data_IF_097406856277
#
_entry.id   IF_097406856277
#
_cell.length_a   1.000
_cell.length_b   1.000
_cell.length_c   1.000
_cell.angle_alpha   90.00
_cell.angle_beta   90.00
_cell.angle_gamma   90.00
#
_symmetry.space_group_name_H-M   'P 1'
#
loop_
_entity.id
_entity.type
_entity.pdbx_description
1 polymer ?
#
# COMPACT_ATOMS: atom_id res chain seq x y z
N UNK A 1 -38.18 -21.12 -0.11
CA UNK A 1 -37.27 -20.08 0.12
C UNK A 1 -36.00 -20.40 0.58
N UNK A 2 -35.15 -20.12 -0.10
CA UNK A 2 -33.48 -20.98 0.91
C UNK A 2 -33.23 -20.09 2.19
N UNK A 3 -32.84 -20.38 2.84
CA UNK A 3 -32.66 -20.21 4.39
C UNK A 3 -31.36 -18.85 4.27
N UNK A 4 -32.29 -18.13 4.89
CA UNK A 4 -31.67 -16.24 4.86
C UNK A 4 -30.30 -16.84 5.18
N UNK A 5 -29.35 -15.96 4.31
CA UNK A 5 -27.66 -16.61 5.44
C UNK A 5 -27.08 -15.20 4.85
N UNK A 6 -25.92 -14.97 5.97
CA UNK A 6 -24.93 -14.01 5.91
C UNK A 6 -23.69 -14.84 5.74
N UNK A 7 -22.80 -13.97 5.06
CA UNK A 7 -21.39 -14.09 5.35
C UNK A 7 -20.76 -13.15 6.26
N UNK A 8 -20.15 -13.49 7.32
CA UNK A 8 -19.18 -12.51 8.12
C UNK A 8 -18.11 -12.84 7.74
N UNK A 9 -17.06 -11.86 7.29
CA UNK A 9 -15.54 -12.14 6.80
C UNK A 9 -15.20 -12.41 8.44
N UNK A 10 -14.04 -13.03 8.05
CA UNK A 10 -12.64 -13.11 9.20
C UNK A 10 -11.57 -12.25 8.41
N UNK A 11 -11.33 -11.59 9.05
CA UNK A 11 -9.78 -10.67 8.46
C UNK A 11 -8.62 -10.75 9.37
N UNK A 12 -8.45 -9.59 9.06
CA UNK A 12 -6.67 -9.31 10.34
C UNK A 12 -6.86 -8.43 11.15
N UNK A 13 -5.78 -8.29 12.08
CA UNK A 13 -5.32 -7.17 13.20
C UNK A 13 -6.52 -7.01 14.36
N UNK A 14 -7.08 -6.01 14.13
CA UNK A 14 -8.14 -5.26 15.15
C UNK A 14 -9.37 -6.05 14.81
N UNK A 15 -10.05 -6.04 13.60
CA UNK A 15 -11.24 -6.35 12.97
C UNK A 15 -11.01 -7.83 13.43
N UNK A 16 -10.44 -8.86 13.25
CA UNK A 16 -10.68 -10.02 13.75
C UNK A 16 -10.69 -10.15 15.14
N UNK A 17 -9.71 -9.82 16.34
CA UNK A 17 -10.20 -9.28 17.70
C UNK A 17 -11.63 -9.29 17.99
N UNK A 18 -11.88 -8.42 17.27
CA UNK A 18 -13.16 -7.54 17.69
C UNK A 18 -14.56 -8.33 17.45
N UNK A 19 -14.44 -9.64 15.99
CA UNK A 19 -14.95 -10.73 15.83
C UNK A 19 -14.87 -11.41 16.28
N UNK A 20 -14.28 -12.39 17.27
CA UNK A 20 -13.89 -13.07 18.55
C UNK A 20 -14.95 -12.87 19.05
N UNK A 21 -15.42 -11.46 19.82
CA UNK A 21 -16.01 -11.21 20.89
C UNK A 21 -17.66 -11.02 20.77
N UNK A 22 -17.41 -10.80 18.93
CA UNK A 22 -19.07 -9.89 18.78
C UNK A 22 -19.85 -10.71 17.35
N UNK A 23 -19.51 -11.88 17.00
CA UNK A 23 -19.81 -12.71 15.98
C UNK A 23 -20.69 -13.37 16.96
N UNK A 24 -20.20 -14.02 17.94
CA UNK A 24 -20.97 -14.98 18.74
C UNK A 24 -22.17 -14.48 19.21
N UNK A 25 -22.40 -13.03 19.62
CA UNK A 25 -23.55 -11.95 20.01
C UNK A 25 -24.37 -12.07 18.41
N UNK A 26 -23.59 -11.74 17.41
CA UNK A 26 -24.59 -11.56 16.11
C UNK A 26 -25.61 -12.70 15.95
N UNK A 27 -24.35 -14.01 16.10
CA UNK A 27 -25.21 -15.56 15.71
C UNK A 27 -26.30 -15.72 16.77
N UNK A 28 -26.36 -15.76 17.98
CA UNK A 28 -27.59 -15.78 18.85
C UNK A 28 -28.41 -14.88 18.73
N UNK A 29 -28.16 -13.51 18.04
CA UNK A 29 -29.53 -12.76 17.80
C UNK A 29 -29.83 -13.37 16.35
N UNK A 30 -29.35 -13.29 15.28
CA UNK A 30 -29.91 -13.66 14.38
C UNK A 30 -30.38 -14.82 14.12
N UNK A 31 -30.13 -16.15 14.95
CA UNK A 31 -30.68 -17.47 15.36
C UNK A 31 -32.31 -17.13 15.53
N UNK A 32 -32.58 -16.83 16.55
CA UNK A 32 -33.98 -16.11 16.69
C UNK A 32 -35.22 -15.83 15.65
N UNK A 33 -34.44 -15.39 14.32
CA UNK A 33 -34.52 -14.98 13.52
C UNK A 33 -34.95 -15.95 12.71
N UNK A 34 -34.15 -17.07 12.52
CA UNK A 34 -34.45 -17.99 11.44
C UNK A 34 -32.59 -17.77 10.19
N UNK A 35 -32.05 -16.53 10.68
CA UNK A 35 -30.93 -16.28 9.54
C UNK A 35 -29.61 -17.43 10.29
N UNK A 36 -28.77 -17.42 9.22
CA UNK A 36 -27.74 -17.96 9.62
C UNK A 36 -25.90 -17.26 9.57
N UNK A 37 -25.63 -17.40 9.86
CA UNK A 37 -24.03 -16.69 9.87
C UNK A 37 -23.28 -17.17 9.49
N UNK A 38 -22.32 -17.42 8.34
CA UNK A 38 -21.25 -18.28 8.09
C UNK A 38 -20.24 -17.63 8.00
N UNK A 39 -18.84 -17.91 8.22
CA UNK A 39 -17.81 -17.16 8.22
C UNK A 39 -16.89 -17.44 7.38
N UNK A 40 -16.46 -16.32 6.52
CA UNK A 40 -14.70 -16.93 5.53
C UNK A 40 -14.05 -15.83 5.80
N UNK A 41 -12.95 -17.10 5.92
CA UNK A 41 -11.58 -16.47 5.90
C UNK A 41 -10.99 -16.02 5.11
N UNK A 42 -11.01 -14.59 5.37
CA UNK A 42 -10.01 -13.80 3.84
C UNK A 42 -8.94 -13.30 4.54
N UNK A 43 -8.30 -13.57 5.60
CA UNK A 43 -7.25 -12.92 6.30
C UNK A 43 -6.13 -13.28 5.75
N UNK A 44 -4.65 -12.70 5.39
CA UNK A 44 -3.88 -12.40 5.13
C UNK A 44 -2.68 -14.08 4.55
N UNK A 45 -3.20 -14.48 5.96
CA UNK A 45 -2.96 -15.88 6.17
C UNK A 45 -3.51 -17.03 5.74
N UNK A 46 -4.90 -17.10 5.79
CA UNK A 46 -5.77 -17.86 4.73
C UNK A 46 -5.73 -17.95 3.27
N UNK A 47 -5.52 -16.53 2.84
CA UNK A 47 -5.17 -16.15 1.30
C UNK A 47 -4.03 -16.86 1.14
N UNK A 48 -2.65 -17.13 1.86
CA UNK A 48 -1.52 -17.71 1.25
C UNK A 48 -1.89 -18.89 1.75
N UNK A 49 -2.47 -19.56 2.46
CA UNK A 49 -2.58 -21.19 2.92
C UNK A 49 -3.34 -21.63 1.61
N UNK A 50 -4.70 -21.32 1.55
CA UNK A 50 -5.49 -21.32 0.10
C UNK A 50 -4.40 -21.28 -1.33
N UNK A 51 -3.53 -20.71 -1.17
CA UNK A 51 -2.66 -20.46 -2.29
C UNK A 51 -2.04 -21.41 -2.57
N UNK A 52 -1.21 -22.37 -1.43
CA UNK A 52 -0.62 -23.38 -1.90
C UNK A 52 -0.96 -24.83 -1.33
N UNK A 53 -2.14 -25.38 -1.65
CA UNK A 53 -2.32 -26.51 -1.37
C UNK A 53 -1.50 -27.75 -1.74
N UNK A 54 -0.88 -27.22 -2.71
CA UNK A 54 -0.26 -28.66 -3.26
C UNK A 54 1.25 -28.88 -1.95
N UNK A 55 1.78 -27.90 -1.54
CA UNK A 55 2.58 -28.01 -0.50
C UNK A 55 2.06 -28.59 1.01
N UNK A 56 0.93 -28.53 0.86
CA UNK A 56 0.17 -28.61 2.74
C UNK A 56 -0.02 -29.94 2.69
N UNK A 57 -0.09 -30.97 3.77
CA UNK A 57 -0.78 -31.47 4.17
C UNK A 57 -1.94 -31.70 4.32
N UNK A 58 -2.86 -32.71 4.31
CA UNK A 58 -4.93 -32.60 4.50
C UNK A 58 -5.43 -31.90 5.48
N UNK A 59 -5.19 -32.04 6.53
CA UNK A 59 -5.21 -31.40 7.66
C UNK A 59 -4.74 -29.75 7.90
N UNK A 60 -3.83 -29.05 7.19
CA UNK A 60 -3.38 -27.87 6.82
C UNK A 60 -3.68 -27.21 5.79
N UNK A 61 -4.76 -27.76 4.52
CA UNK A 61 -5.89 -27.28 3.72
C UNK A 61 -6.86 -26.75 3.80
N UNK A 62 -7.13 -25.44 3.47
CA UNK A 62 -8.31 -25.03 4.02
C UNK A 62 -8.74 -24.18 2.09
N UNK A 63 -9.91 -24.02 2.31
CA UNK A 63 -10.58 -23.94 1.08
C UNK A 63 -10.28 -22.54 0.65
N UNK A 64 -10.49 -21.76 -0.77
CA UNK A 64 -10.68 -20.29 -1.42
C UNK A 64 -11.36 -19.53 -1.06
N UNK A 65 -11.64 -19.42 0.43
CA UNK A 65 -12.73 -18.49 0.66
C UNK A 65 -13.03 -17.32 0.22
N UNK A 66 -11.95 -17.04 -0.69
CA UNK A 66 -12.27 -15.59 -1.39
C UNK A 66 -12.27 -15.68 -2.68
N UNK A 67 -12.30 -16.43 -3.40
CA UNK A 67 -12.46 -17.22 -4.87
C UNK A 67 -14.47 -17.54 -4.76
N UNK A 68 -14.56 -18.13 -4.10
CA UNK A 68 -15.92 -18.74 -3.82
C UNK A 68 -16.63 -17.08 -3.11
N UNK A 69 -16.26 -16.57 -2.27
CA UNK A 69 -17.27 -15.10 -2.25
C UNK A 69 -17.06 -14.30 -3.64
N UNK A 70 -16.40 -14.09 -3.98
CA UNK A 70 -16.52 -13.85 -5.55
C UNK A 70 -17.34 -13.91 -6.33
N UNK A 71 -17.23 -15.33 -6.44
CA UNK A 71 -18.75 -16.01 -7.54
C UNK A 71 -19.79 -15.49 -6.11
N UNK A 72 -20.01 -15.76 -5.14
CA UNK A 72 -21.17 -15.42 -4.48
C UNK A 72 -21.55 -14.17 -4.72
N UNK A 73 -20.35 -13.09 -5.15
CA UNK A 73 -20.81 -11.71 -4.69
C UNK A 73 -21.73 -11.51 -6.32
N UNK A 74 -21.93 -12.35 -7.39
CA UNK A 74 -22.42 -11.90 -8.45
C UNK A 74 -23.55 -12.65 -8.51
N UNK A 75 -24.00 -13.29 -7.44
CA UNK A 75 -25.52 -14.01 -7.33
C UNK A 75 -26.61 -12.86 -6.34
N UNK A 76 -27.43 -12.84 -6.63
CA UNK A 76 -28.71 -11.90 -6.68
C UNK A 76 -29.15 -12.28 -4.56
N UNK A 77 -28.76 -13.27 -4.16
CA UNK A 77 -28.73 -13.78 -2.65
C UNK A 77 -27.60 -13.49 -1.81
N UNK A 78 -26.40 -12.93 -2.46
CA UNK A 78 -25.27 -12.32 -1.62
C UNK A 78 -25.50 -11.01 -0.42
N UNK A 79 -24.97 -11.61 0.49
CA UNK A 79 -25.27 -10.78 1.86
C UNK A 79 -24.02 -11.15 2.57
N UNK A 80 -23.06 -10.34 2.20
CA UNK A 80 -21.46 -10.08 2.96
C UNK A 80 -21.55 -9.08 4.01
N UNK A 81 -21.07 -9.31 5.08
CA UNK A 81 -20.83 -8.40 6.10
C UNK A 81 -19.02 -8.47 6.09
N UNK A 82 -18.40 -7.49 5.46
CA UNK A 82 -16.98 -6.92 5.11
C UNK A 82 -16.43 -6.35 6.18
N UNK A 83 -15.50 -6.77 6.82
CA UNK A 83 -14.60 -5.86 7.58
C UNK A 83 -13.42 -5.70 6.97
N UNK A 84 -12.55 -4.74 7.59
CA UNK A 84 -11.27 -4.27 7.10
C UNK A 84 -10.35 -5.28 7.23
N UNK A 85 -9.94 -5.73 6.16
CA UNK A 85 -8.65 -6.84 6.11
C UNK A 85 -6.81 -6.07 5.74
N UNK A 86 -6.27 -6.74 5.84
CA UNK A 86 -4.54 -6.37 4.59
C UNK A 86 -5.00 -6.03 3.43
N UNK A 87 -4.02 -5.15 2.83
CA UNK A 87 -3.32 -5.15 1.54
C UNK A 87 -2.50 -5.13 2.01
N UNK A 88 -1.69 -6.54 1.74
CA UNK A 88 -0.45 -6.89 2.03
C UNK A 88 0.73 -6.21 1.41
N UNK A 89 1.77 -5.46 1.84
CA UNK A 89 3.18 -5.14 1.26
C UNK A 89 4.00 -6.40 1.08
N UNK A 90 5.28 -6.43 0.41
CA UNK A 90 6.12 -7.07 0.75
C UNK A 90 6.39 -7.34 1.90
N UNK A 91 6.95 -6.66 3.00
CA UNK A 91 7.34 -6.73 4.38
C UNK A 91 6.12 -7.84 5.19
N UNK A 92 4.99 -7.62 5.11
CA UNK A 92 4.19 -7.42 5.60
C UNK A 92 3.92 -9.83 5.54
N UNK A 93 3.63 -8.97 3.75
CA UNK A 93 3.42 -10.82 3.15
C UNK A 93 5.02 -11.94 4.09
N UNK A 94 6.07 -11.34 4.03
CA UNK A 94 7.17 -11.72 3.92
C UNK A 94 7.01 -12.97 5.63
N UNK A 95 6.81 -11.39 6.47
CA UNK A 95 6.47 -11.98 8.17
C UNK A 95 5.23 -12.99 8.45
N UNK A 96 4.66 -13.14 7.49
CA UNK A 96 3.34 -14.04 7.21
C UNK A 96 3.83 -15.42 6.98
N UNK A 97 4.72 -15.40 6.03
CA UNK A 97 5.12 -16.58 5.54
C UNK A 97 5.89 -17.29 6.65
N UNK A 98 6.58 -16.09 6.89
CA UNK A 98 7.90 -16.59 8.28
C UNK A 98 6.82 -17.54 9.78
N UNK A 99 6.11 -16.63 10.07
CA UNK A 99 5.23 -16.99 10.68
C UNK A 99 4.71 -18.28 10.45
N UNK A 100 3.92 -18.72 9.13
CA UNK A 100 3.01 -19.96 8.96
C UNK A 100 4.45 -21.03 8.73
N UNK A 101 5.39 -20.82 8.18
CA UNK A 101 6.41 -21.58 8.25
C UNK A 101 7.16 -22.22 9.37
N UNK A 102 6.91 -21.45 10.84
CA UNK A 102 7.28 -21.49 12.27
C UNK A 102 6.06 -22.67 12.81
N UNK A 103 4.93 -22.39 12.17
CA UNK A 103 3.74 -23.25 12.59
C UNK A 103 3.46 -24.70 11.81
N UNK A 104 4.68 -24.73 10.73
CA UNK A 104 4.61 -26.71 10.46
C UNK A 104 4.34 -26.12 9.10
N UNK A 105 3.76 -25.10 8.25
CA UNK A 105 3.59 -25.05 6.71
C UNK A 105 4.63 -24.84 6.24
N UNK A 106 4.61 -26.05 5.51
CA UNK A 106 5.65 -26.33 4.29
C UNK A 106 5.56 -25.02 3.33
N UNK A 107 5.72 -23.70 3.07
CA UNK A 107 5.10 -22.71 2.40
C UNK A 107 6.03 -22.31 1.62
N UNK A 108 6.80 -22.10 0.52
CA UNK A 108 7.70 -21.60 -0.04
C UNK A 108 8.27 -20.01 0.63
N UNK A 109 9.41 -19.68 0.08
CA UNK A 109 9.42 -18.27 0.47
C UNK A 109 9.35 -17.64 -0.39
N UNK A 110 9.08 -15.99 -0.53
CA UNK A 110 8.53 -15.05 -1.57
C UNK A 110 10.01 -14.98 -2.24
N UNK A 111 10.09 -15.17 -3.39
CA UNK A 111 11.00 -15.10 -4.61
C UNK A 111 11.33 -13.61 -4.78
N UNK A 112 11.80 -13.00 -4.34
CA UNK A 112 11.92 -10.73 -4.54
C UNK A 112 12.49 -10.69 -6.57
N UNK A 113 13.56 -11.49 -6.37
CA UNK A 113 14.25 -11.58 -7.85
C UNK A 113 14.17 -13.22 -8.42
N UNK A 114 13.04 -13.49 -9.13
CA UNK A 114 13.06 -15.26 -9.37
C UNK A 114 14.19 -15.23 -10.30
N UNK A 115 15.06 -16.19 -10.15
CA UNK A 115 15.85 -16.53 -11.43
C UNK A 115 15.30 -17.85 -12.61
N UNK A 116 14.31 -18.55 -12.17
CA UNK A 116 13.82 -20.14 -12.57
C UNK A 116 12.50 -19.78 -12.76
N UNK A 117 12.00 -20.87 -13.90
CA UNK A 117 10.41 -20.84 -13.87
C UNK A 117 9.69 -20.88 -12.52
N UNK A 118 10.01 -21.91 -11.92
CA UNK A 118 9.01 -22.34 -10.58
C UNK A 118 9.30 -21.41 -9.60
N UNK A 119 10.57 -20.51 -9.29
CA UNK A 119 10.14 -19.06 -8.48
C UNK A 119 9.51 -18.29 -9.56
N UNK A 120 8.85 -18.08 -10.52
CA UNK A 120 8.09 -17.20 -10.97
C UNK A 120 6.93 -17.90 -10.87
N UNK A 121 6.91 -18.95 -10.76
CA UNK A 121 5.14 -19.54 -10.56
C UNK A 121 4.86 -19.48 -9.26
N UNK A 122 5.91 -19.83 -8.47
CA UNK A 122 5.59 -18.79 -6.75
C UNK A 122 5.69 -17.34 -6.66
N UNK A 123 6.08 -16.69 -7.38
CA UNK A 123 5.93 -15.05 -7.59
C UNK A 123 4.39 -15.01 -8.35
N UNK A 124 3.83 -15.72 -8.69
CA UNK A 124 2.75 -15.47 -9.15
C UNK A 124 1.36 -15.66 -8.50
N UNK A 125 1.92 -16.69 -7.93
CA UNK A 125 0.90 -17.28 -7.10
C UNK A 125 0.54 -16.09 -5.65
N UNK A 126 1.74 -15.91 -5.15
CA UNK A 126 2.17 -14.90 -4.34
C UNK A 126 1.39 -13.26 -5.05
N UNK A 127 1.09 -13.24 -6.49
CA UNK A 127 0.88 -11.92 -7.04
C UNK A 127 -0.96 -11.85 -6.65
N UNK A 128 -1.22 -13.03 -6.17
CA UNK A 128 -3.00 -13.03 -6.17
C UNK A 128 -3.26 -12.50 -4.56
N UNK A 129 -2.35 -12.89 -3.87
CA UNK A 129 -2.48 -12.48 -2.23
C UNK A 129 -1.37 -10.80 -1.90
N UNK A 130 -1.14 -10.62 -2.93
CA UNK A 130 -0.34 -9.22 -2.65
C UNK A 130 -1.51 -8.06 -2.99
N UNK A 131 -1.37 -6.93 -1.92
CA UNK A 131 -2.02 -5.76 -2.17
C UNK A 131 -3.02 -5.77 -1.86
N UNK A 132 -4.52 -4.63 -2.84
CA UNK A 132 -5.76 -5.19 -2.46
C UNK A 132 -6.19 -5.92 -3.19
N UNK A 133 -5.91 -7.12 -2.89
CA UNK A 133 -6.23 -8.67 -3.69
C UNK A 133 -8.24 -8.64 -3.09
N UNK A 134 -8.36 -8.81 -1.71
CA UNK A 134 -9.89 -8.61 -1.77
C UNK A 134 -10.77 -8.01 -2.54
N UNK A 135 -10.77 -6.43 -2.13
CA UNK A 135 -11.61 -5.34 -2.53
C UNK A 135 -12.24 -5.64 -4.15
N UNK A 136 -11.03 -5.66 -5.00
CA UNK A 136 -11.40 -5.83 -6.41
C UNK A 136 -12.21 -7.65 -6.82
N UNK A 137 -12.60 -8.33 -5.72
CA UNK A 137 -13.12 -9.22 -6.10
C UNK A 137 -14.80 -9.33 -5.33
N UNK A 138 -14.85 -8.48 -4.59
CA UNK A 138 -16.39 -8.00 -3.96
C UNK A 138 -16.53 -7.05 -4.17
N UNK A 139 -16.14 -6.32 -4.51
CA UNK A 139 -16.55 -5.07 -5.48
C UNK A 139 -17.70 -5.18 -6.64
N UNK A 140 -19.16 -6.25 -6.92
CA UNK A 140 -19.92 -6.10 -8.15
C UNK A 140 -20.20 -4.95 -8.15
N UNK A 141 -20.01 -4.01 -7.79
CA UNK A 141 -21.30 -3.10 -7.72
C UNK A 141 -20.36 -1.55 -7.11
N UNK A 142 -21.18 -0.28 -7.15
CA UNK A 142 -20.88 0.81 -6.70
C UNK A 142 -20.81 1.40 -5.74
N UNK A 143 -20.46 2.10 -4.69
CA UNK A 143 -20.09 2.39 -3.83
C UNK A 143 -21.49 3.86 -3.28
N UNK A 144 -21.95 3.06 -2.28
CA UNK A 144 -22.77 4.67 -0.70
C UNK A 144 -22.09 4.01 -0.19
N UNK A 145 -21.59 5.13 0.33
CA UNK A 145 -20.61 5.75 1.94
C UNK A 145 -21.18 7.04 2.26
N UNK A 146 -21.45 7.29 3.46
CA UNK A 146 -22.58 8.25 4.37
C UNK A 146 -22.05 8.05 5.82
N UNK A 147 -22.38 8.90 6.42
CA UNK A 147 -22.90 9.00 7.84
C UNK A 147 -23.99 9.07 8.00
N UNK A 148 -23.76 7.72 8.97
CA UNK A 148 -25.60 7.46 9.92
C UNK A 148 -26.37 9.14 10.41
N UNK A 149 -27.14 9.26 10.19
CA UNK A 149 -27.85 10.25 11.13
C UNK A 149 -27.15 10.17 12.78
N UNK A 150 -27.69 9.21 13.51
CA UNK A 150 -27.35 9.17 14.94
C UNK A 150 -25.57 9.40 15.18
N UNK A 151 -24.94 8.67 14.07
CA UNK A 151 -23.48 9.13 14.50
C UNK A 151 -23.20 10.57 14.20
N UNK A 152 -23.62 11.38 12.99
CA UNK A 152 -23.47 12.53 13.30
C UNK A 152 -24.28 13.70 14.54
N UNK A 153 -25.28 13.24 14.82
CA UNK A 153 -25.83 13.55 16.34
C UNK A 153 -24.78 13.09 17.12
N UNK A 154 -24.22 12.34 17.86
CA UNK A 154 -23.85 12.17 18.07
C UNK A 154 -21.89 12.77 18.42
N UNK A 155 -21.21 13.37 17.31
CA UNK A 155 -20.26 13.88 16.93
C UNK A 155 -21.10 15.23 17.45
N UNK A 156 -21.65 16.18 16.98
CA UNK A 156 -22.10 17.10 17.60
C UNK A 156 -22.30 17.47 19.06
N UNK A 157 -22.95 16.55 19.26
CA UNK A 157 -22.80 16.47 21.20
C UNK A 157 -21.59 16.09 22.02
N UNK A 158 -20.84 15.40 21.22
CA UNK A 158 -18.83 15.32 21.43
C UNK A 158 -18.18 15.54 20.74
N UNK A 159 -17.81 17.14 20.14
CA UNK A 159 -17.19 17.48 19.56
C UNK A 159 -15.47 16.76 19.59
N UNK A 160 -14.99 16.08 19.31
CA UNK A 160 -13.61 15.80 18.98
C UNK A 160 -12.97 16.95 18.45
N UNK A 161 -11.68 16.63 19.17
CA UNK A 161 -10.00 17.18 18.82
C UNK A 161 -10.14 17.43 16.69
N UNK A 162 -9.89 19.33 17.47
CA UNK A 162 -9.58 19.75 15.97
C UNK A 162 -8.20 20.73 16.31
N UNK A 163 -7.13 20.72 16.15
CA UNK A 163 -6.27 21.36 15.46
C UNK A 163 -6.57 22.65 14.91
N UNK A 164 -6.00 24.14 15.79
CA UNK A 164 -6.61 25.09 15.10
C UNK A 164 -5.71 25.20 14.35
N UNK A 165 -6.24 26.47 12.86
CA UNK A 165 -5.01 26.46 11.83
C UNK A 165 -5.08 27.86 11.81
N UNK A 166 -3.34 28.02 11.72
CA UNK A 166 -2.78 29.83 11.67
C UNK A 166 -3.16 29.72 10.23
N UNK A 167 -2.78 31.66 9.77
CA UNK A 167 -2.96 31.95 8.81
C UNK A 167 -1.67 31.68 7.92
N UNK A 168 -0.64 31.49 9.12
CA UNK A 168 1.35 31.70 8.58
C UNK A 168 1.34 30.47 8.75
N UNK A 169 0.54 29.44 8.65
CA UNK A 169 0.90 27.57 8.14
C UNK A 169 1.97 28.21 7.02
N UNK A 170 2.94 27.48 7.30
CA UNK A 170 3.63 27.09 6.21
C UNK A 170 3.30 25.84 5.33
N UNK A 171 2.30 24.97 5.64
CA UNK A 171 2.10 23.65 5.46
C UNK A 171 1.16 23.97 4.11
N UNK A 172 2.16 22.58 3.32
CA UNK A 172 1.25 23.03 1.91
C UNK A 172 1.37 21.83 1.08
N UNK A 173 0.93 21.45 0.13
CA UNK A 173 1.02 20.25 -0.72
C UNK A 173 2.01 20.05 -1.93
N UNK A 174 2.98 19.63 -2.15
CA UNK A 174 3.92 19.47 -3.30
C UNK A 174 3.63 18.40 -4.42
N UNK A 175 3.25 18.72 -5.58
CA UNK A 175 2.82 18.05 -6.66
C UNK A 175 3.67 18.50 -7.30
N UNK A 176 3.84 17.34 -8.87
CA UNK A 176 4.54 17.64 -10.17
C UNK A 176 4.05 18.55 -11.05
N UNK A 177 4.58 19.53 -11.62
CA UNK A 177 4.07 20.53 -12.73
C UNK A 177 4.10 19.85 -14.27
N UNK A 178 4.56 18.79 -14.41
CA UNK A 178 4.69 18.16 -15.65
C UNK A 178 5.18 16.78 -15.26
N UNK A 179 4.85 15.99 -16.72
CA UNK A 179 6.05 14.50 -16.77
C UNK A 179 5.43 13.27 -15.93
N UNK A 180 4.49 13.92 -15.19
CA UNK A 180 3.39 12.93 -14.48
C UNK A 180 1.90 12.14 -15.47
N UNK A 181 0.75 11.22 -14.47
CA UNK A 181 0.34 10.28 -15.08
C UNK A 181 -0.85 11.95 -15.63
N UNK A 182 -0.88 12.21 -14.35
CA UNK A 182 -2.00 14.01 -15.30
C UNK A 182 -1.83 14.26 -16.14
N UNK A 183 -0.39 14.70 -16.64
CA UNK A 183 0.32 15.46 -17.74
C UNK A 183 0.25 14.42 -18.95
N UNK A 184 0.17 13.39 -18.98
CA UNK A 184 0.35 12.40 -20.18
C UNK A 184 -0.69 12.00 -20.28
N UNK A 185 -2.23 11.26 -19.65
CA UNK A 185 -2.88 10.84 -20.08
C UNK A 185 -3.56 10.91 -21.05
N UNK A 186 -4.32 9.63 -21.91
CA UNK A 186 -4.85 9.76 -23.34
C UNK A 186 -5.99 8.78 -23.03
N UNK A 187 -7.28 9.10 -23.22
CA UNK A 187 -8.39 7.80 -23.24
C UNK A 187 -8.99 7.62 -24.81
N UNK A 188 -9.82 6.87 -24.60
CA UNK A 188 -10.21 6.30 -25.99
C UNK A 188 -11.96 5.60 -25.29
N UNK A 189 -13.03 5.69 -25.77
CA UNK A 189 -14.04 4.77 -25.87
C UNK A 189 -14.03 3.86 -26.63
N UNK A 190 -14.07 2.71 -26.68
CA UNK A 190 -14.29 1.68 -27.64
C UNK A 190 -15.36 1.44 -28.44
N UNK A 191 -15.46 1.17 -30.15
CA UNK A 191 -16.59 1.30 -30.51
C UNK A 191 -17.65 -0.05 -30.50
N UNK A 192 -16.78 -1.26 -30.34
CA UNK A 192 -16.95 -2.72 -30.02
C UNK A 192 -16.02 -3.15 -29.46
N UNK A 193 -16.34 -4.87 -28.80
CA UNK A 193 -15.82 -5.54 -28.60
C UNK A 193 -14.59 -5.90 -29.26
N UNK A 194 -13.52 -5.92 -28.77
CA UNK A 194 -12.28 -6.51 -29.24
C UNK A 194 -11.12 -6.79 -28.34
N UNK A 195 -9.75 -7.29 -28.79
CA UNK A 195 -8.54 -7.29 -27.89
C UNK A 195 -7.07 -6.89 -28.83
N UNK A 196 -6.73 -5.76 -26.92
CA UNK A 196 -5.95 -5.19 -27.45
C UNK A 196 -4.45 -5.35 -27.04
N UNK A 197 -3.53 -4.88 -27.46
CA UNK A 197 -2.35 -5.66 -27.26
C UNK A 197 -1.06 -4.21 -26.93
N UNK A 198 -0.35 -4.81 -25.70
CA UNK A 198 0.32 -3.61 -25.49
C UNK A 198 1.55 -3.46 -25.58
N UNK A 199 2.81 -3.00 -26.57
CA UNK A 199 4.14 -2.70 -26.91
C UNK A 199 4.40 -1.48 -27.07
N UNK A 200 5.95 -2.12 -26.48
CA UNK A 200 6.70 -1.14 -26.35
C UNK A 200 7.41 -1.18 -28.08
N UNK A 201 7.92 0.02 -28.27
CA UNK A 201 8.60 0.02 -29.75
C UNK A 201 10.14 0.56 -29.22
N UNK A 202 11.58 0.08 -29.18
CA UNK A 202 12.49 0.36 -28.59
C UNK A 202 13.22 1.15 -29.89
N UNK A 203 14.16 1.89 -29.59
CA UNK A 203 14.92 2.41 -30.14
C UNK A 203 15.95 2.22 -31.28
N UNK A 204 16.16 1.09 -30.86
CA UNK A 204 17.21 -0.14 -31.42
C UNK A 204 16.07 -0.78 -32.50
N UNK A 205 14.95 -0.32 -32.88
CA UNK A 205 13.80 -0.67 -33.70
C UNK A 205 13.36 -2.71 -33.47
N UNK A 206 13.96 -2.71 -32.07
CA UNK A 206 13.03 -3.86 -31.76
C UNK A 206 11.80 -3.38 -30.86
N UNK A 207 10.58 -4.67 -31.14
CA UNK A 207 9.53 -4.61 -30.56
C UNK A 207 9.25 -5.57 -28.94
N UNK A 208 8.81 -4.83 -28.07
CA UNK A 208 8.72 -6.01 -26.85
C UNK A 208 7.14 -5.63 -26.73
N UNK A 209 6.52 -6.69 -26.05
CA UNK A 209 5.30 -7.09 -25.93
C UNK A 209 5.19 -7.41 -24.66
N UNK A 210 4.55 -6.12 -24.12
CA UNK A 210 4.23 -5.93 -22.40
C UNK A 210 3.13 -6.61 -22.11
N UNK A 211 1.83 -6.58 -22.55
CA UNK A 211 0.60 -7.25 -23.11
C UNK A 211 0.58 -7.81 -23.67
N UNK A 212 0.09 -9.44 -23.76
CA UNK A 212 -0.53 -10.10 -25.44
C UNK A 212 -1.62 -9.66 -25.55
N UNK A 213 -2.77 -9.37 -24.75
CA UNK A 213 -3.89 -9.76 -24.88
C UNK A 213 -4.89 -9.12 -23.58
N UNK A 214 -5.46 -7.93 -24.39
CA UNK A 214 -6.36 -7.52 -23.58
C UNK A 214 -7.90 -7.45 -24.12
N UNK A 215 -8.58 -8.26 -23.48
CA UNK A 215 -10.01 -7.88 -23.93
C UNK A 215 -10.47 -6.69 -23.62
N UNK A 216 -11.13 -6.21 -24.33
CA UNK A 216 -11.94 -5.00 -24.16
C UNK A 216 -13.78 -5.20 -24.57
N UNK A 217 -14.61 -4.40 -24.50
CA UNK A 217 -15.93 -3.93 -24.10
C UNK A 217 -16.69 -3.26 -25.29
N UNK A 218 -17.59 -2.89 -26.07
CA UNK A 218 -18.11 -1.98 -26.46
C UNK A 218 -18.24 -1.12 -25.89
N UNK A 219 -18.30 0.41 -25.57
CA UNK A 219 -18.06 1.69 -24.51
C UNK A 219 -17.26 1.51 -23.55
N UNK A 220 -16.40 0.38 -23.52
CA UNK A 220 -15.38 0.53 -22.59
C UNK A 220 -14.83 2.00 -22.38
N UNK A 221 -13.95 2.02 -21.66
CA UNK A 221 -13.45 3.36 -21.75
C UNK A 221 -12.01 2.90 -20.91
N UNK A 222 -10.59 3.20 -22.00
CA UNK A 222 -9.37 2.61 -21.80
C UNK A 222 -8.68 4.25 -22.18
N UNK A 223 -7.63 3.92 -20.91
CA UNK A 223 -6.58 5.19 -20.82
C UNK A 223 -5.34 4.61 -20.46
N UNK A 224 -4.14 5.84 -21.06
CA UNK A 224 -3.09 5.27 -21.18
C UNK A 224 -1.93 6.61 -20.66
N UNK A 225 -1.32 6.60 -19.60
CA UNK A 225 -0.60 7.80 -19.04
C UNK A 225 0.88 7.06 -18.92
N UNK A 226 1.68 8.21 -18.42
CA UNK A 226 3.29 8.01 -18.34
C UNK A 226 3.67 8.80 -16.73
N UNK A 227 4.06 8.07 -15.86
CA UNK A 227 5.27 9.02 -15.07
C UNK A 227 6.52 8.60 -15.35
N UNK A 228 7.40 10.25 -16.05
CA UNK A 228 8.28 10.37 -15.88
C UNK A 228 9.35 10.15 -14.96
N UNK A 229 10.33 9.22 -15.20
CA UNK A 229 11.24 9.06 -13.84
C UNK A 229 12.30 10.30 -13.58
N UNK A 230 11.85 10.83 -15.07
CA UNK A 230 13.43 12.07 -14.62
C UNK A 230 12.64 13.19 -14.17
N UNK A 231 11.66 13.56 -14.56
CA UNK A 231 11.14 14.42 -13.71
C UNK A 231 10.44 14.52 -12.41
N UNK A 232 10.25 12.68 -11.99
CA UNK A 232 9.75 12.27 -10.99
C UNK A 232 11.06 12.73 -9.58
N UNK A 233 12.19 12.12 -10.39
CA UNK A 233 13.07 12.51 -9.45
C UNK A 233 13.39 14.26 -9.41
N UNK A 234 13.35 14.63 -10.43
CA UNK A 234 13.73 16.52 -9.99
C UNK A 234 12.87 17.32 -8.97
N UNK A 235 11.60 16.73 -9.40
CA UNK A 235 10.31 16.94 -8.31
C UNK A 235 11.16 16.40 -6.79
N UNK A 236 11.74 15.66 -6.59
CA UNK A 236 11.65 15.06 -5.22
C UNK A 236 13.28 16.01 -4.85
N UNK A 237 14.09 15.93 -5.66
CA UNK A 237 15.32 16.98 -5.22
C UNK A 237 14.74 18.17 -5.00
N UNK A 238 14.07 19.03 -5.73
CA UNK A 238 13.38 20.21 -5.30
C UNK A 238 12.37 20.39 -4.19
N UNK A 239 11.45 19.20 -3.87
CA UNK A 239 10.82 19.11 -2.64
C UNK A 239 11.66 19.28 -1.44
N UNK A 240 12.92 18.33 -1.51
CA UNK A 240 13.77 18.04 -0.44
C UNK A 240 14.20 19.74 -0.07
N UNK A 241 14.97 20.52 -1.11
CA UNK A 241 15.49 21.78 -1.21
C UNK A 241 14.72 22.52 -0.37
N UNK A 242 13.14 22.78 -1.35
CA UNK A 242 11.79 23.34 -0.20
C UNK A 242 11.95 23.40 0.76
N UNK A 243 11.61 22.35 1.06
CA UNK A 243 11.12 21.96 2.59
C UNK A 243 12.15 22.45 3.59
N UNK A 244 13.33 22.38 3.37
CA UNK A 244 14.52 22.47 3.67
C UNK A 244 14.42 24.24 4.18
N UNK A 245 14.61 24.48 2.98
CA UNK A 245 14.70 26.22 3.12
C UNK A 245 13.46 27.08 3.61
N UNK A 246 12.25 26.57 3.55
CA UNK A 246 10.97 26.83 4.87
C UNK A 246 10.88 26.62 5.86
N UNK A 247 12.17 25.62 6.28
CA UNK A 247 12.48 25.04 7.90
C UNK A 247 10.64 24.17 8.05
N UNK A 248 10.54 23.98 7.15
CA UNK A 248 9.21 22.47 7.27
C UNK A 248 9.91 20.87 7.38
N UNK A 249 9.09 20.22 7.80
CA UNK A 249 8.87 18.87 7.74
C UNK A 249 9.10 18.33 5.84
N UNK A 250 9.52 17.59 5.65
CA UNK A 250 8.91 16.75 4.29
C UNK A 250 8.51 15.51 4.84
N UNK A 251 7.20 15.33 3.82
CA UNK A 251 6.47 14.08 3.88
C UNK A 251 6.32 13.46 2.66
N UNK A 252 5.88 12.56 2.81
CA UNK A 252 5.60 11.90 1.09
C UNK A 252 4.51 10.88 1.23
N UNK A 253 3.44 10.98 0.60
CA UNK A 253 1.86 10.66 0.90
C UNK A 253 1.45 9.66 -0.61
N UNK A 254 1.87 8.71 0.01
CA UNK A 254 1.23 7.63 -1.66
C UNK A 254 0.34 6.34 -1.02
N UNK A 255 0.06 5.30 -2.17
CA UNK A 255 -0.95 4.51 -1.97
C UNK A 255 -0.30 2.70 -1.75
N UNK A 256 0.87 2.64 -1.65
CA UNK A 256 1.94 1.44 -1.85
C UNK A 256 1.38 0.05 -1.77
N UNK A 257 0.64 0.34 -0.70
CA UNK A 257 -0.28 -1.35 -0.89
C UNK A 257 -1.67 -1.74 -1.56
N UNK A 258 -2.02 -0.60 -2.05
CA UNK A 258 -3.07 -0.58 -3.37
C UNK A 258 -2.46 -0.36 -4.65
N UNK A 259 -1.91 0.28 -5.05
CA UNK A 259 -0.89 0.56 -6.23
C UNK A 259 0.48 0.10 -6.20
N UNK A 260 0.46 -1.59 -5.97
CA UNK A 260 1.19 -2.24 -6.06
C UNK A 260 2.34 -2.12 -6.52
N UNK A 261 2.05 -1.77 -7.75
CA UNK A 261 3.10 -1.57 -8.74
C UNK A 261 3.51 -0.16 -9.06
N UNK A 262 3.22 0.89 -9.03
CA UNK A 262 3.94 2.02 -9.46
C UNK A 262 4.30 3.14 -8.49
N UNK A 263 3.32 2.88 -7.06
CA UNK A 263 3.82 3.57 -5.83
C UNK A 263 5.02 3.22 -4.98
N UNK A 264 5.48 1.63 -5.34
CA UNK A 264 6.30 1.39 -4.25
C UNK A 264 7.68 1.81 -5.34
N UNK A 265 7.68 1.79 -6.60
CA UNK A 265 8.49 2.32 -6.94
C UNK A 265 8.67 3.64 -7.42
N UNK A 266 7.56 4.60 -7.08
CA UNK A 266 8.00 5.99 -7.26
C UNK A 266 8.60 6.26 -4.99
N UNK A 267 8.14 5.68 -4.48
CA UNK A 267 8.66 5.81 -3.27
C UNK A 267 10.02 5.01 -2.84
N UNK A 268 10.52 4.52 -3.56
CA UNK A 268 11.84 4.31 -4.03
C UNK A 268 12.90 5.06 -4.72
N UNK A 269 12.16 5.97 -5.38
CA UNK A 269 12.84 7.32 -5.96
C UNK A 269 12.97 8.29 -5.28
N UNK A 270 12.24 8.40 -4.19
CA UNK A 270 11.79 9.30 -3.24
C UNK A 270 12.88 8.81 -2.12
N UNK A 271 13.13 7.49 -1.69
CA UNK A 271 14.54 7.06 -0.78
C UNK A 271 15.66 7.72 -1.99
N UNK A 272 15.93 7.00 -2.60
CA UNK A 272 16.86 7.24 -3.20
C UNK A 272 17.93 8.54 -3.65
N UNK A 273 16.35 9.53 -3.67
CA UNK A 273 17.03 10.72 -3.98
C UNK A 273 16.81 11.65 -2.45
N UNK A 274 16.35 11.23 -1.24
CA UNK A 274 16.92 11.71 0.00
C UNK A 274 18.29 11.16 0.47
N UNK A 275 18.48 10.28 0.25
CA UNK A 275 19.80 9.51 0.41
C UNK A 275 20.74 9.21 -0.81
N UNK A 276 20.85 10.29 -1.48
CA UNK A 276 21.66 10.01 -2.89
C UNK A 276 23.24 9.67 -2.64
N UNK A 277 23.75 10.59 -1.44
CA UNK A 277 24.94 10.78 -1.14
C UNK A 277 25.59 9.46 -0.43
N UNK A 278 24.57 8.96 0.65
CA UNK A 278 25.24 7.42 1.03
C UNK A 278 24.83 6.29 0.48
N UNK A 279 24.28 6.18 -0.98
CA UNK A 279 23.64 5.47 -1.39
C UNK A 279 24.75 5.40 -2.78
N UNK A 280 25.02 6.83 -3.27
CA UNK A 280 26.20 6.62 -4.03
C UNK A 280 27.91 6.63 -3.66
N UNK A 281 28.64 6.54 -2.19
CA UNK A 281 29.58 6.07 -1.33
C UNK A 281 29.78 4.38 -0.88
N UNK A 282 27.84 3.96 -0.77
CA UNK A 282 28.01 2.59 -0.71
C UNK A 282 27.37 1.67 -1.67
N UNK A 283 27.52 2.26 -2.65
CA UNK A 283 26.87 1.31 -3.99
C UNK A 283 27.57 -0.37 -4.38
N UNK A 284 28.27 -0.44 -4.04
CA UNK A 284 28.90 -2.06 -4.33
C UNK A 284 27.94 -2.66 -2.87
N UNK A 285 28.48 -2.21 -1.67
CA UNK A 285 27.91 -2.81 -0.54
C UNK A 285 26.71 -3.11 -0.56
N UNK A 286 25.89 -2.16 -1.04
CA UNK A 286 24.24 -2.17 -0.85
C UNK A 286 24.10 -2.98 -1.66
N UNK A 287 24.22 -3.28 -2.89
CA UNK A 287 23.94 -4.45 -4.30
C UNK A 287 24.22 -5.51 -3.80
N UNK A 288 25.48 -6.08 -3.41
CA UNK A 288 25.97 -7.40 -2.61
C UNK A 288 24.67 -7.75 -1.70
N UNK A 289 24.22 -6.88 -0.58
CA UNK A 289 23.25 -7.16 0.03
C UNK A 289 21.59 -7.28 -0.23
N UNK A 290 21.71 -6.76 -1.57
CA UNK A 290 20.44 -6.94 -2.31
C UNK A 290 19.64 -5.50 -1.64
N UNK A 291 19.81 -4.51 -1.71
CA UNK A 291 19.02 -3.80 -0.69
C UNK A 291 18.04 -2.71 -1.92
N UNK A 292 16.63 -2.93 -1.53
CA UNK A 292 15.49 -2.41 -2.42
C UNK A 292 15.07 -1.78 -1.84
N UNK A 293 15.32 -0.45 -2.13
CA UNK A 293 14.44 0.93 -1.60
C UNK A 293 13.18 1.24 -2.15
N UNK A 294 12.55 0.45 -2.79
CA UNK A 294 11.13 0.04 -3.19
C UNK A 294 10.35 -0.58 -2.27
N UNK A 295 11.04 -1.15 -1.02
CA UNK A 295 10.72 -1.83 0.20
C UNK A 295 10.73 -0.85 1.35
N UNK A 296 11.07 0.29 0.90
CA UNK A 296 11.46 1.71 1.94
C UNK A 296 12.75 1.57 2.50
N UNK A 297 13.23 2.61 3.11
CA UNK A 297 15.03 2.79 3.87
C UNK A 297 14.83 2.00 4.92
N UNK A 298 14.22 1.23 5.44
CA UNK A 298 13.95 0.26 6.50
C UNK A 298 14.59 -1.16 5.88
N UNK A 299 14.38 -0.96 4.96
CA UNK A 299 15.11 -2.51 4.41
C UNK A 299 16.98 -2.57 4.15
N UNK A 300 17.09 -1.31 4.03
CA UNK A 300 18.63 -0.90 3.85
C UNK A 300 19.08 -0.69 5.24
N UNK A 301 18.73 -0.52 6.72
CA UNK A 301 18.38 -0.68 7.98
C UNK A 301 18.95 -2.25 8.21
N UNK A 302 17.62 -3.07 7.74
CA UNK A 302 18.35 -4.11 8.07
C UNK A 302 19.04 -5.43 7.49
N UNK A 303 19.38 -4.87 6.06
CA UNK A 303 20.16 -5.12 5.60
C UNK A 303 21.51 -5.08 5.95
N UNK A 304 22.01 -3.73 6.47
CA UNK A 304 22.97 -3.23 7.06
C UNK A 304 23.36 -3.75 8.15
N UNK A 305 22.59 -4.32 8.78
CA UNK A 305 22.54 -4.95 10.24
C UNK A 305 23.52 -6.27 10.15
N UNK A 306 23.73 -7.05 9.22
CA UNK A 306 24.50 -8.17 9.09
C UNK A 306 25.54 -7.92 8.40
N UNK A 307 26.32 -6.92 8.06
CA UNK A 307 27.13 -6.63 7.82
C UNK A 307 28.65 -6.70 9.06
N UNK A 308 29.83 -6.91 9.47
CA UNK A 308 30.56 -6.61 10.09
C UNK A 308 30.66 -5.10 10.37
N UNK A 309 30.78 -5.16 12.39
CA UNK A 309 29.97 -4.01 12.62
C UNK A 309 31.23 -2.79 12.52
N UNK A 310 32.45 -2.32 12.03
CA UNK A 310 32.92 -1.33 11.31
C UNK A 310 32.71 -1.28 10.34
N UNK A 311 32.11 -1.70 9.38
CA UNK A 311 31.25 -1.59 8.18
C UNK A 311 30.11 -0.92 8.60
N UNK A 312 29.35 -1.37 9.00
CA UNK A 312 27.75 -0.70 9.56
C UNK A 312 28.14 0.13 10.04
N UNK A 313 28.99 0.93 11.39
CA UNK A 313 29.16 1.95 11.62
C UNK A 313 29.47 2.97 10.75
N UNK A 314 29.93 2.48 9.66
CA UNK A 314 30.86 3.67 8.69
C UNK A 314 28.97 3.95 7.65
N UNK A 315 28.62 3.00 7.33
CA UNK A 315 27.39 3.67 7.07
C UNK A 315 26.09 4.44 7.91
N UNK A 316 25.83 3.98 8.89
CA UNK A 316 25.07 4.69 10.08
C UNK A 316 25.48 6.03 9.96
N UNK A 317 27.21 6.16 9.94
CA UNK A 317 27.58 7.76 10.33
C UNK A 317 26.82 8.24 9.13
N UNK A 318 27.55 7.66 7.61
CA UNK A 318 27.02 8.55 6.91
C UNK A 318 25.23 9.08 6.67
N UNK A 319 24.45 8.19 7.30
CA UNK A 319 23.03 7.86 7.19
C UNK A 319 23.13 9.29 8.46
N UNK A 320 23.52 9.23 9.30
CA UNK A 320 23.17 10.70 10.27
C UNK A 320 23.83 11.62 9.77
N UNK A 321 24.89 11.58 9.22
CA UNK A 321 25.15 13.33 8.58
C UNK A 321 24.21 13.55 7.22
N UNK A 322 23.87 12.43 6.15
CA UNK A 322 22.81 12.87 5.31
C UNK A 322 21.42 13.53 6.27
N UNK A 323 20.90 13.25 7.11
CA UNK A 323 20.08 13.54 7.67
C UNK A 323 20.04 14.61 8.52
N UNK A 324 21.86 15.41 8.88
CA UNK A 324 21.55 16.51 9.43
C UNK A 324 21.97 17.51 7.98
N UNK A 325 22.39 17.28 6.74
CA UNK A 325 22.35 17.90 5.74
C UNK A 325 20.65 18.31 5.23
N UNK A 326 19.94 17.79 5.24
CA UNK A 326 18.59 17.33 4.74
C UNK A 326 17.42 17.70 5.54
N UNK A 327 16.40 18.71 5.08
CA UNK A 327 14.97 18.23 5.95
C UNK A 327 14.77 17.25 7.08
N UNK A 328 14.00 18.24 7.77
CA UNK A 328 13.37 17.25 8.48
C UNK A 328 12.59 16.13 8.06
N UNK A 329 12.29 14.85 8.32
CA UNK A 329 11.37 13.81 7.84
C UNK A 329 10.06 13.99 8.90
N UNK A 330 9.05 13.76 8.25
CA UNK A 330 8.05 13.65 9.48
C UNK A 330 8.46 12.20 9.72
N UNK A 331 7.55 11.82 11.07
CA UNK A 331 8.02 9.90 11.62
C UNK A 331 6.83 9.54 12.05
N UNK A 332 6.56 8.49 11.45
CA UNK A 332 5.98 7.24 12.07
C UNK A 332 5.86 6.94 13.63
N UNK A 333 6.95 7.13 14.08
CA UNK A 333 7.18 6.97 15.20
C UNK A 333 8.92 7.60 15.69
N UNK A 334 8.52 8.77 16.40
CA UNK A 334 9.20 9.38 16.91
C UNK A 334 10.47 8.66 17.55
N UNK A 335 10.08 7.99 18.83
CA UNK A 335 10.89 7.28 19.99
C UNK A 335 11.88 6.12 19.02
N UNK A 336 11.06 5.66 18.30
CA UNK A 336 12.01 4.18 17.60
C UNK A 336 12.79 4.79 16.04
N UNK A 337 12.74 6.30 16.28
CA UNK A 337 13.73 6.93 15.04
C UNK A 337 12.91 6.44 13.68
N UNK A 338 11.69 5.84 13.35
CA UNK A 338 11.12 5.16 12.25
C UNK A 338 10.48 6.86 11.43
N UNK A 339 11.18 7.04 10.44
CA UNK A 339 10.39 8.09 9.70
C UNK A 339 9.61 7.77 8.62
N UNK A 340 9.17 8.81 7.78
CA UNK A 340 8.50 8.17 7.04
C UNK A 340 8.97 7.87 5.26
N UNK A 341 10.28 7.90 5.40
CA UNK A 341 10.60 6.78 4.56
C UNK A 341 11.11 5.57 4.70
N UNK A 342 10.78 4.70 5.76
CA UNK A 342 11.27 3.70 6.26
C UNK A 342 10.47 2.59 5.70
N UNK A 343 8.90 2.75 5.47
CA UNK A 343 8.07 1.74 5.08
C UNK A 343 7.13 2.32 4.15
N UNK A 344 7.13 1.80 3.02
CA UNK A 344 5.78 2.39 1.78
C UNK A 344 4.53 2.45 2.24
N UNK A 345 3.96 1.35 3.15
CA UNK A 345 2.90 1.02 4.08
C UNK A 345 2.47 1.60 4.97
N UNK A 346 2.92 2.86 5.84
CA UNK A 346 3.26 3.16 7.12
C UNK A 346 2.62 4.49 6.70
N UNK A 347 2.36 5.18 5.57
CA UNK A 347 1.69 6.38 5.48
C UNK A 347 1.24 6.19 4.29
N UNK A 348 0.10 5.95 4.39
CA UNK A 348 -1.30 6.02 3.27
C UNK A 348 -1.61 7.35 3.23
N UNK A 349 -1.82 8.14 1.71
CA UNK A 349 -2.27 9.15 1.44
C UNK A 349 -3.48 9.15 2.10
N UNK A 350 -5.07 9.16 1.59
CA UNK A 350 -6.03 8.84 2.24
C UNK A 350 -6.68 8.49 3.42
N UNK A 351 -5.03 8.15 4.42
CA UNK A 351 -5.75 8.30 5.46
C UNK A 351 -5.00 9.29 6.62
N UNK A 352 -3.39 9.60 5.86
CA UNK A 352 -2.80 10.25 6.39
C UNK A 352 -2.63 11.92 6.33
N UNK A 353 -3.14 12.11 5.08
CA UNK A 353 -3.74 13.66 4.67
C UNK A 353 -4.90 14.54 5.48
N UNK A 354 -5.90 13.50 5.68
CA UNK A 354 -6.94 13.82 7.02
C UNK A 354 -6.35 14.14 8.13
N UNK A 355 -5.82 13.17 8.13
CA UNK A 355 -5.25 13.47 9.77
C UNK A 355 -4.01 14.59 9.64
N UNK A 356 -3.16 14.56 8.41
CA UNK A 356 -2.07 16.20 8.60
C UNK A 356 -2.87 17.03 9.17
N UNK A 357 -4.51 17.25 8.00
CA UNK A 357 -5.19 18.77 7.95
C UNK A 357 -6.16 18.79 9.50
N UNK A 358 -6.38 17.77 9.99
CA UNK A 358 -7.09 18.15 11.36
C UNK A 358 -6.28 18.21 12.46
N UNK A 359 -5.10 17.55 12.08
CA UNK A 359 -3.62 18.20 13.50
C UNK A 359 -3.24 19.75 12.83
N UNK A 360 -4.16 20.43 12.51
CA UNK A 360 -3.33 21.73 12.48
C UNK A 360 -2.56 21.83 10.95
N UNK A 361 -2.93 21.00 10.67
CA UNK A 361 -1.68 20.74 8.95
C UNK A 361 -0.46 20.64 9.33
N UNK A 362 -0.17 19.44 10.35
CA UNK A 362 1.02 18.95 10.79
C UNK A 362 1.23 17.62 10.74
N UNK A 363 2.31 17.15 10.73
CA UNK A 363 3.07 16.23 10.97
C UNK A 363 3.82 15.63 12.52
N UNK A 364 4.43 14.95 13.12
CA UNK A 364 5.19 14.69 13.82
C UNK A 364 6.92 14.59 12.94
N UNK A 365 7.42 15.56 14.26
CA UNK A 365 9.13 15.65 13.96
C UNK A 365 10.02 14.50 14.57
N UNK A 366 11.33 14.61 14.42
CA UNK A 366 12.58 13.68 14.96
C UNK A 366 12.28 14.27 16.64
N UNK A 367 11.75 15.49 16.97
CA UNK A 367 11.66 15.44 18.35
C UNK A 367 10.61 15.46 19.29
N UNK A 368 9.69 14.57 18.67
CA UNK A 368 8.14 14.21 18.90
C UNK A 368 7.09 15.31 19.19
N UNK A 369 7.16 16.00 18.22
CA UNK A 369 5.89 17.31 18.28
C UNK A 369 5.99 17.54 16.75
N UNK A 370 4.40 18.62 16.99
CA UNK A 370 3.85 18.92 15.71
C UNK A 370 4.57 20.07 14.89
N UNK A 371 5.08 19.78 13.56
CA UNK A 371 5.24 20.70 13.18
C UNK A 371 4.98 20.83 11.59
N UNK A 372 4.64 22.13 11.18
CA UNK A 372 4.51 22.23 8.91
C UNK A 372 5.11 21.41 8.49
N UNK A 373 4.34 21.34 7.77
CA UNK A 373 4.70 19.97 6.88
C UNK A 373 4.50 19.89 5.18
N UNK A 374 5.67 20.00 4.08
CA UNK A 374 5.87 20.10 2.46
C UNK A 374 5.42 18.73 2.64
N UNK A 375 3.80 18.44 2.01
CA UNK A 375 3.40 16.84 1.59
C UNK A 375 3.41 16.53 0.27
N UNK A 376 3.82 16.10 0.45
CA UNK A 376 4.82 15.63 -1.77
C UNK A 376 3.82 14.56 -2.19
N UNK A 377 2.84 14.99 -2.74
CA UNK A 377 2.14 13.19 -3.32
C UNK A 377 2.47 14.21 -5.05
N UNK A 378 3.19 13.49 -5.62
CA UNK A 378 3.94 13.58 -7.01
C UNK A 378 2.85 13.90 -8.19
N UNK A 379 1.60 12.79 -8.13
CA UNK A 379 0.75 12.89 -9.40
C UNK A 379 -0.22 14.14 -9.18
N UNK A 380 -0.72 15.00 -9.84
CA UNK A 380 -1.47 15.48 -10.35
C UNK A 380 -3.16 15.55 -9.98
N UNK A 381 -2.86 14.18 -10.71
CA UNK A 381 -4.50 14.05 -10.42
C UNK A 381 -5.77 14.05 -9.00
N UNK A 382 -5.09 14.18 -7.80
CA UNK A 382 -5.40 14.40 -6.53
C UNK A 382 -5.15 15.12 -5.40
N UNK A 383 -4.11 15.46 -5.92
CA UNK A 383 -2.96 16.44 -4.82
C UNK A 383 -3.83 17.60 -5.02
N UNK A 384 -4.13 18.11 -5.82
CA UNK A 384 -4.94 19.79 -5.83
C UNK A 384 -6.10 19.76 -4.96
N UNK A 385 -6.90 18.14 -4.66
CA UNK A 385 -7.67 18.22 -3.78
C UNK A 385 -7.72 18.77 -2.44
N UNK A 386 -5.79 18.64 -1.63
CA UNK A 386 -5.69 18.52 -0.77
C UNK A 386 -5.10 19.68 -0.41
N UNK A 387 -4.58 20.32 -1.84
CA UNK A 387 -4.55 22.33 -1.52
C UNK A 387 -5.45 22.73 -1.31
#
# INVERSE_FOLDING_TARGET
MPDPKIVYTETDEAPLLATYSFLPIVQAFTAAAGVNVETRDISLAGRIIASFPDTLRDEQKIGDALTELGEWAQTPDANIIKLPNISASIPQLNAAIKELQGLGYDIPAYPAEPASEEEKAIKKRYAKVLGSAVNPVLREGNSDRRVAGPVKEYARKHPHSMGAWSADSKSEVATMRGGDFYGSEKSVVLQADDELKIELFGSNGETKVLKPCLPVLKDEVIDAAVMSVRSLRHFYADSVERAKEQGVLLSLHLKATMMKVSDPIMFGHAVSVFFADVLAKHADTLKKLGVNLNNGFGDLVAKIATLPEAERKQIEADIAAEYAKRPGLAMVNSDKGITNLHVPSDVIVDASMPAMIRDSGRMWGADGKLHDTLAAIPDRCYATMYE
#
